data_IF_794423401494
#
_entry.id   IF_794423401494
#
_cell.length_a   1.000
_cell.length_b   1.000
_cell.length_c   1.000
_cell.angle_alpha   90.00
_cell.angle_beta   90.00
_cell.angle_gamma   90.00
#
_symmetry.space_group_name_H-M   'P 1'
#
loop_
_entity.id
_entity.type
_entity.pdbx_description
1 polymer ?
#
# COMPACT_ATOMS: atom_id res chain seq x y z
N UNK A 1 -27.82 3.99 -68.14
CA UNK A 1 -26.99 3.60 -69.68
C UNK A 1 -25.62 3.75 -69.52
N UNK A 2 -24.98 4.56 -68.63
CA UNK A 2 -23.16 4.07 -68.95
C UNK A 2 -22.66 2.77 -68.49
N UNK A 3 -23.23 2.01 -67.77
CA UNK A 3 -22.85 0.37 -67.29
C UNK A 3 -23.28 -0.40 -68.91
N UNK A 4 -24.24 -0.30 -69.72
CA UNK A 4 -24.05 -0.90 -70.81
C UNK A 4 -23.60 -0.61 -71.67
N UNK A 5 -23.00 0.73 -72.31
CA UNK A 5 -21.91 0.69 -72.75
C UNK A 5 -20.73 0.39 -72.55
N UNK A 6 -19.81 0.17 -70.92
CA UNK A 6 -18.74 -0.30 -70.53
C UNK A 6 -18.60 -1.68 -70.88
N UNK A 7 -19.86 -2.80 -70.90
CA UNK A 7 -19.58 -4.30 -71.00
C UNK A 7 -20.23 -4.54 -72.35
N UNK A 8 -20.81 -4.11 -72.91
CA UNK A 8 -21.19 -4.11 -74.23
C UNK A 8 -22.23 -5.73 -74.29
N UNK A 9 -22.88 -5.71 -73.10
CA UNK A 9 -24.07 -6.69 -73.12
C UNK A 9 -25.18 -6.21 -73.08
N UNK A 10 -26.64 -6.37 -73.60
CA UNK A 10 -27.50 -5.78 -74.09
C UNK A 10 -28.65 -6.17 -72.82
N UNK A 11 -28.37 -6.69 -71.69
CA UNK A 11 -29.06 -7.64 -71.22
C UNK A 11 -29.69 -6.70 -69.78
N UNK A 12 -30.84 -6.19 -69.83
CA UNK A 12 -32.22 -5.41 -68.92
C UNK A 12 -31.50 -5.69 -67.35
N UNK A 13 -30.83 -4.62 -66.67
CA UNK A 13 -30.37 -5.31 -65.38
C UNK A 13 -31.88 -5.06 -64.56
N UNK A 14 -32.94 -5.62 -64.94
CA UNK A 14 -34.08 -5.23 -64.46
C UNK A 14 -34.42 -7.52 -63.73
N UNK A 15 -33.22 -8.27 -64.21
CA UNK A 15 -33.45 -9.25 -63.42
C UNK A 15 -32.31 -9.44 -62.26
N UNK A 16 -31.40 -8.55 -62.14
CA UNK A 16 -30.55 -8.57 -61.22
C UNK A 16 -31.38 -7.71 -59.94
N UNK A 17 -32.23 -6.48 -60.18
CA UNK A 17 -32.38 -5.93 -59.13
C UNK A 17 -33.59 -6.83 -58.58
N UNK A 18 -34.67 -8.14 -59.39
CA UNK A 18 -35.04 -8.35 -58.87
C UNK A 18 -34.80 -9.65 -57.62
N UNK A 19 -33.33 -10.01 -58.60
CA UNK A 19 -32.53 -11.07 -57.41
C UNK A 19 -32.10 -10.59 -56.50
N UNK A 20 -32.10 -9.00 -56.13
CA UNK A 20 -31.09 -8.31 -54.85
C UNK A 20 -32.50 -8.39 -53.81
N UNK A 21 -33.59 -7.55 -54.49
CA UNK A 21 -34.53 -7.61 -53.69
C UNK A 21 -35.42 -8.30 -53.49
N UNK A 22 -34.80 -9.76 -53.80
CA UNK A 22 -35.64 -11.07 -53.28
C UNK A 22 -34.81 -11.38 -52.35
N UNK A 23 -33.38 -11.40 -52.18
CA UNK A 23 -32.59 -11.94 -51.67
C UNK A 23 -32.80 -10.63 -50.13
N UNK A 24 -32.61 -9.55 -50.74
CA UNK A 24 -32.64 -8.87 -49.24
C UNK A 24 -34.20 -8.80 -48.56
N UNK A 25 -35.46 -9.55 -49.13
CA UNK A 25 -36.23 -9.57 -48.31
C UNK A 25 -36.41 -11.05 -47.88
N UNK A 26 -35.91 -11.98 -48.46
CA UNK A 26 -35.57 -13.15 -47.61
C UNK A 26 -34.63 -13.28 -46.79
N UNK A 27 -33.40 -12.14 -46.33
CA UNK A 27 -32.43 -11.91 -45.51
C UNK A 27 -33.38 -11.27 -44.32
N UNK A 28 -34.18 -10.36 -44.49
CA UNK A 28 -34.85 -9.84 -43.49
C UNK A 28 -35.74 -10.84 -42.86
N UNK A 29 -36.73 -11.34 -43.13
CA UNK A 29 -38.03 -12.39 -43.28
C UNK A 29 -36.79 -13.56 -42.38
N UNK A 30 -35.35 -13.88 -42.87
CA UNK A 30 -34.70 -15.01 -41.93
C UNK A 30 -34.81 -13.99 -41.01
N UNK A 31 -33.85 -12.76 -40.89
CA UNK A 31 -33.80 -11.97 -39.46
C UNK A 31 -34.70 -12.15 -38.57
N UNK A 32 -35.87 -11.66 -38.96
CA UNK A 32 -37.05 -11.07 -37.97
C UNK A 32 -37.32 -12.95 -37.60
N UNK A 33 -37.04 -14.17 -38.26
CA UNK A 33 -37.36 -15.43 -37.83
C UNK A 33 -36.75 -15.59 -37.36
N UNK A 34 -35.32 -15.41 -36.94
CA UNK A 34 -34.53 -15.41 -35.95
C UNK A 34 -34.40 -14.34 -34.54
N UNK A 35 -35.00 -13.26 -35.05
CA UNK A 35 -35.57 -12.60 -33.75
C UNK A 35 -36.20 -13.31 -32.75
N UNK A 36 -37.22 -13.56 -33.67
CA UNK A 36 -38.60 -14.15 -33.04
C UNK A 36 -38.38 -15.24 -32.12
N UNK A 37 -37.71 -16.02 -33.02
CA UNK A 37 -37.16 -17.29 -32.03
C UNK A 37 -36.25 -16.99 -30.92
N UNK A 38 -35.26 -16.35 -31.19
CA UNK A 38 -34.51 -15.55 -29.59
C UNK A 38 -35.23 -15.26 -28.99
N UNK A 39 -36.43 -14.36 -29.62
CA UNK A 39 -37.39 -13.78 -27.84
C UNK A 39 -38.16 -15.17 -27.63
N UNK A 40 -38.82 -16.12 -28.54
CA UNK A 40 -39.55 -17.19 -27.83
C UNK A 40 -38.47 -17.93 -26.98
N UNK A 41 -37.56 -18.34 -27.17
CA UNK A 41 -36.56 -19.01 -26.79
C UNK A 41 -36.20 -17.95 -25.23
N UNK A 42 -36.19 -16.92 -25.06
CA UNK A 42 -35.86 -16.05 -24.08
C UNK A 42 -36.78 -16.42 -22.74
N UNK A 43 -38.25 -16.56 -23.56
CA UNK A 43 -39.27 -16.12 -22.76
C UNK A 43 -39.99 -18.10 -22.13
N UNK A 44 -38.92 -18.45 -23.08
CA UNK A 44 -39.18 -20.08 -22.34
C UNK A 44 -38.01 -20.76 -21.65
N UNK A 45 -37.04 -20.11 -21.12
CA UNK A 45 -35.91 -20.16 -20.50
C UNK A 45 -36.93 -20.14 -18.94
N UNK A 46 -36.40 -21.56 -18.72
CA UNK A 46 -36.87 -21.79 -17.34
C UNK A 46 -36.33 -21.04 -16.16
N UNK A 47 -36.93 -19.77 -15.22
CA UNK A 47 -36.50 -19.00 -14.28
C UNK A 47 -35.41 -20.23 -13.51
N UNK A 48 -34.62 -20.22 -12.78
CA UNK A 48 -33.52 -21.49 -12.44
C UNK A 48 -34.21 -21.54 -11.28
N UNK A 49 -34.27 -22.38 -10.67
CA UNK A 49 -35.08 -23.30 -9.16
C UNK A 49 -34.00 -22.91 -7.92
N UNK A 50 -34.61 -21.36 -7.16
CA UNK A 50 -33.39 -21.29 -6.17
C UNK A 50 -33.29 -22.53 -5.17
N UNK A 51 -33.81 -23.76 -5.06
CA UNK A 51 -33.76 -24.83 -4.24
C UNK A 51 -32.04 -25.49 -4.96
N UNK A 52 -32.11 -25.39 -6.12
CA UNK A 52 -30.85 -25.85 -6.65
C UNK A 52 -29.46 -25.29 -6.16
N UNK A 53 -29.80 -23.70 -6.16
CA UNK A 53 -28.30 -23.23 -5.93
C UNK A 53 -27.68 -23.08 -4.71
N UNK A 54 -26.58 -22.57 -4.42
CA UNK A 54 -26.34 -22.01 -3.42
C UNK A 54 -26.34 -20.48 -2.97
N UNK A 55 -26.06 -19.75 -3.87
CA UNK A 55 -26.67 -18.32 -3.53
C UNK A 55 -27.58 -17.81 -4.80
N UNK A 56 -28.87 -16.92 -3.89
CA UNK A 56 -29.63 -16.62 -5.22
C UNK A 56 -29.69 -14.92 -4.55
N UNK A 57 -29.86 -13.89 -5.93
CA UNK A 57 -29.73 -12.77 -5.47
C UNK A 57 -31.62 -12.35 -6.58
N UNK A 58 -32.23 -11.62 -5.94
CA UNK A 58 -33.44 -11.18 -6.07
C UNK A 58 -32.77 -10.12 -7.51
N UNK A 59 -33.48 -10.39 -8.39
CA UNK A 59 -33.71 -9.62 -9.72
C UNK A 59 -33.72 -8.11 -9.51
N UNK A 60 -34.60 -7.73 -9.29
CA UNK A 60 -34.99 -6.27 -8.84
C UNK A 60 -34.59 -5.55 -7.83
N UNK A 61 -34.74 -6.24 -6.53
CA UNK A 61 -34.29 -6.31 -5.01
C UNK A 61 -32.59 -5.81 -4.92
N UNK A 62 -31.85 -6.69 -5.19
CA UNK A 62 -31.12 -7.07 -5.29
C UNK A 62 -29.98 -7.47 -3.68
N UNK A 63 -31.32 -8.01 -3.21
CA UNK A 63 -31.33 -9.05 -1.68
C UNK A 63 -30.58 -10.47 -2.24
N UNK A 64 -29.68 -10.58 -1.48
CA UNK A 64 -28.69 -11.73 -1.26
C UNK A 64 -29.56 -12.82 -0.58
N UNK A 65 -29.74 -13.75 -0.83
CA UNK A 65 -29.55 -14.96 0.41
C UNK A 65 -28.86 -16.54 0.12
N UNK A 66 -28.52 -16.84 1.08
CA UNK A 66 -28.06 -18.18 0.90
C UNK A 66 -28.96 -19.45 1.09
N UNK A 67 -28.67 -20.80 0.52
CA UNK A 67 -29.90 -21.59 0.29
C UNK A 67 -29.75 -22.88 1.39
N UNK A 68 -30.23 -22.87 2.46
CA UNK A 68 -30.28 -23.61 3.32
C UNK A 68 -31.00 -25.16 3.11
N UNK A 69 -30.56 -26.03 2.82
CA UNK A 69 -31.63 -27.08 3.08
C UNK A 69 -31.96 -28.39 4.61
N UNK A 70 -32.72 -29.37 4.22
CA UNK A 70 -33.09 -30.17 4.98
C UNK A 70 -34.00 -29.26 6.27
N UNK A 71 -35.33 -28.21 5.69
CA UNK A 71 -35.92 -28.02 5.37
C UNK A 71 -35.10 -26.96 4.17
N UNK A 72 -35.67 -27.12 2.62
CA UNK A 72 -35.59 -25.60 1.92
C UNK A 72 -35.57 -24.48 2.71
N UNK A 73 -35.13 -23.66 2.80
CA UNK A 73 -34.47 -22.49 3.22
C UNK A 73 -33.73 -21.36 2.60
N UNK A 74 -34.56 -19.76 2.50
CA UNK A 74 -33.44 -18.80 2.02
C UNK A 74 -33.02 -17.86 3.31
N UNK A 75 -31.64 -18.08 3.83
CA UNK A 75 -30.89 -17.38 4.79
C UNK A 75 -30.64 -15.76 4.56
N UNK A 76 -31.39 -14.66 4.74
CA UNK A 76 -30.92 -13.28 4.04
C UNK A 76 -29.29 -13.31 4.72
N UNK A 77 -28.68 -12.53 3.64
CA UNK A 77 -27.26 -12.41 4.20
C UNK A 77 -27.03 -10.95 3.19
N UNK A 78 -25.91 -9.96 3.66
CA UNK A 78 -25.66 -9.14 3.36
C UNK A 78 -24.67 -9.13 2.11
N UNK A 79 -23.48 -10.19 1.83
CA UNK A 79 -22.84 -10.61 0.24
C UNK A 79 -22.67 -11.72 0.46
N UNK A 80 -21.55 -11.71 -0.87
CA UNK A 80 -21.10 -13.20 -1.40
C UNK A 80 -20.09 -13.92 0.20
N UNK A 81 -19.27 -13.03 0.19
CA UNK A 81 -18.50 -13.29 1.31
C UNK A 81 -19.64 -13.81 2.41
N UNK A 82 -20.15 -13.13 3.18
CA UNK A 82 -21.34 -13.85 4.32
C UNK A 82 -22.01 -14.66 3.71
N UNK A 83 -23.03 -14.75 2.84
CA UNK A 83 -23.12 -16.29 2.25
C UNK A 83 -22.35 -17.42 2.43
N UNK A 84 -21.38 -17.55 1.85
CA UNK A 84 -20.41 -18.48 1.35
C UNK A 84 -19.81 -19.07 3.41
N UNK A 85 -19.71 -17.91 4.23
CA UNK A 85 -19.56 -18.20 5.61
C UNK A 85 -20.61 -18.97 6.40
N UNK A 86 -22.26 -18.69 5.49
CA UNK A 86 -23.30 -19.40 6.44
C UNK A 86 -23.54 -20.61 5.53
N UNK A 87 -23.24 -20.97 4.15
CA UNK A 87 -23.08 -22.28 3.69
C UNK A 87 -21.90 -23.03 4.35
N UNK A 88 -20.62 -22.71 4.97
CA UNK A 88 -19.57 -23.30 5.62
C UNK A 88 -20.33 -23.27 6.83
N UNK A 89 -20.92 -23.13 7.60
CA UNK A 89 -21.94 -22.99 8.95
C UNK A 89 -22.55 -24.19 8.84
N UNK A 90 -23.68 -24.23 7.54
CA UNK A 90 -24.07 -25.38 6.99
C UNK A 90 -23.79 -26.54 6.60
N UNK A 91 -22.63 -26.64 6.54
CA UNK A 91 -21.46 -27.68 6.62
C UNK A 91 -22.35 -27.93 4.87
N UNK A 92 -22.27 -27.10 4.51
CA UNK A 92 -22.28 -27.32 2.68
C UNK A 92 -20.94 -27.19 2.11
N UNK A 93 -20.71 -28.57 0.80
CA UNK A 93 -19.03 -28.80 0.71
C UNK A 93 -18.36 -27.88 -0.90
N UNK A 94 -19.50 -26.96 -0.76
CA UNK A 94 -18.96 -25.78 -1.65
C UNK A 94 -18.90 -24.84 -1.51
N UNK A 95 -19.31 -24.68 -0.32
CA UNK A 95 -19.56 -22.98 0.59
C UNK A 95 -17.93 -22.09 0.00
N UNK A 96 -17.25 -22.21 -0.46
CA UNK A 96 -16.40 -21.37 -0.95
C UNK A 96 -15.95 -20.57 -2.46
N UNK A 97 -16.75 -21.95 -3.36
CA UNK A 97 -16.43 -21.44 -4.64
C UNK A 97 -17.69 -21.04 -4.74
N UNK A 98 -19.04 -21.01 -4.06
CA UNK A 98 -20.27 -20.61 -4.59
C UNK A 98 -20.79 -19.21 -5.09
N UNK A 99 -21.37 -19.21 -5.47
CA UNK A 99 -21.25 -18.14 -7.04
C UNK A 99 -23.10 -17.63 -6.54
N UNK A 100 -23.33 -16.33 -7.31
CA UNK A 100 -24.65 -15.84 -7.13
C UNK A 100 -25.13 -15.89 -8.12
N UNK A 101 -26.64 -16.66 -8.12
CA UNK A 101 -27.37 -16.81 -9.34
C UNK A 101 -28.68 -15.75 -9.20
N UNK A 102 -29.02 -15.50 -10.38
CA UNK A 102 -29.96 -14.10 -9.98
C UNK A 102 -31.53 -15.04 -10.18
N UNK A 103 -32.47 -14.61 -9.57
CA UNK A 103 -33.69 -15.54 -9.64
C UNK A 103 -34.72 -14.24 -9.65
N UNK A 104 -36.00 -14.69 -10.04
CA UNK A 104 -36.81 -13.45 -9.96
C UNK A 104 -37.40 -13.23 -8.44
N UNK A 105 -37.52 -11.83 -8.31
CA UNK A 105 -38.07 -11.70 -6.58
C UNK A 105 -39.48 -12.30 -6.46
N UNK A 106 -40.68 -12.58 -7.10
CA UNK A 106 -41.45 -13.23 -7.13
C UNK A 106 -41.22 -14.58 -6.62
N UNK A 107 -40.90 -15.33 -7.37
CA UNK A 107 -40.39 -16.47 -6.89
C UNK A 107 -39.55 -16.73 -5.64
N UNK A 108 -38.98 -15.61 -4.63
CA UNK A 108 -37.72 -15.79 -3.57
C UNK A 108 -39.16 -15.31 -2.50
N UNK A 109 -40.01 -14.09 -3.18
CA UNK A 109 -40.97 -14.06 -2.44
C UNK A 109 -41.73 -14.89 -1.18
N UNK A 110 -42.26 -15.88 -2.18
CA UNK A 110 -42.52 -17.14 -1.43
C UNK A 110 -41.89 -18.00 -0.96
N UNK A 111 -41.14 -18.23 -0.90
CA UNK A 111 -40.09 -18.97 -0.15
C UNK A 111 -39.86 -19.23 1.39
N UNK A 112 -39.99 -19.93 2.48
CA UNK A 112 -39.52 -19.88 3.38
C UNK A 112 -38.05 -19.26 3.49
N UNK A 113 -38.43 -18.07 4.61
CA UNK A 113 -36.93 -17.47 5.28
C UNK A 113 -36.55 -17.99 6.90
N UNK A 114 -35.64 -17.62 6.93
CA UNK A 114 -35.06 -17.40 8.36
C UNK A 114 -34.71 -16.22 8.70
N UNK A 115 -34.40 -15.45 10.09
CA UNK A 115 -33.87 -14.48 10.06
C UNK A 115 -32.23 -14.40 9.85
N UNK A 116 -32.30 -12.70 9.34
CA UNK A 116 -30.54 -13.11 9.04
C UNK A 116 -29.72 -13.27 9.62
N UNK A 117 -28.47 -13.84 9.04
CA UNK A 117 -27.31 -14.23 9.62
C UNK A 117 -26.71 -12.98 10.14
N UNK A 118 -25.71 -13.38 11.63
CA UNK A 118 -24.92 -12.09 12.19
C UNK A 118 -23.66 -12.29 11.35
N UNK A 119 -23.44 -12.07 10.17
CA UNK A 119 -22.16 -12.52 9.76
C UNK A 119 -22.15 -10.65 8.99
N UNK A 120 -21.21 -10.21 9.47
CA UNK A 120 -21.10 -8.59 9.28
C UNK A 120 -20.89 -8.60 7.57
N UNK A 121 -21.72 -7.74 6.65
CA UNK A 121 -21.57 -7.47 5.57
C UNK A 121 -20.40 -6.91 5.07
N UNK A 122 -19.38 -6.68 4.09
CA UNK A 122 -18.17 -6.21 3.62
C UNK A 122 -18.26 -5.47 2.20
N UNK A 123 -18.08 -4.63 2.54
CA UNK A 123 -18.01 -3.61 0.92
C UNK A 123 -16.91 -4.32 0.11
N UNK A 124 -17.15 -5.00 -1.44
CA UNK A 124 -16.41 -4.78 -2.50
C UNK A 124 -15.29 -5.43 -1.84
N UNK A 125 -15.40 -6.92 -1.53
CA UNK A 125 -14.33 -8.10 -0.76
C UNK A 125 -14.35 -9.09 -1.96
N UNK A 126 -13.23 -9.27 -2.71
CA UNK A 126 -12.99 -10.44 -3.27
C UNK A 126 -11.89 -10.94 -2.65
N UNK A 127 -12.29 -12.55 -2.21
CA UNK A 127 -11.59 -13.22 -1.62
C UNK A 127 -10.35 -13.81 -2.22
N UNK A 128 -11.03 -14.12 -3.14
CA UNK A 128 -10.18 -14.72 -4.12
C UNK A 128 -8.72 -14.08 -5.04
N UNK A 129 -9.05 -13.10 -4.94
CA UNK A 129 -7.63 -11.90 -5.53
C UNK A 129 -6.54 -12.07 -4.52
N UNK A 130 -5.87 -11.47 -5.00
CA UNK A 130 -4.24 -11.10 -4.06
C UNK A 130 -3.69 -9.83 -4.48
N UNK A 131 -3.19 -9.41 -3.27
CA UNK A 131 -2.85 -7.34 -3.56
C UNK A 131 -1.46 -8.07 -4.34
N UNK A 132 -0.36 -7.52 -4.41
CA UNK A 132 1.12 -7.53 -4.65
C UNK A 132 1.15 -6.88 -3.54
N UNK A 133 2.58 -8.06 -3.26
CA UNK A 133 3.79 -7.44 -1.98
C UNK A 133 4.29 -6.20 -2.23
N UNK A 134 3.81 -5.25 -2.77
CA UNK A 134 4.40 -3.63 -2.70
C UNK A 134 3.72 -3.08 -2.49
N UNK A 135 3.89 -2.23 -1.23
CA UNK A 135 3.05 -1.50 -0.93
C UNK A 135 3.71 -0.14 -0.33
N UNK A 136 3.24 1.14 -0.26
CA UNK A 136 3.38 2.31 0.35
C UNK A 136 2.74 3.24 0.93
N UNK A 137 3.24 4.29 2.12
CA UNK A 137 2.34 4.54 2.68
C UNK A 137 3.18 6.12 2.23
N UNK A 138 2.21 7.01 1.48
CA UNK A 138 2.44 8.47 0.65
C UNK A 138 2.14 9.65 1.68
N UNK A 139 2.12 10.88 1.58
CA UNK A 139 1.93 11.93 1.86
C UNK A 139 2.20 12.80 0.56
N UNK A 140 1.38 13.41 0.36
CA UNK A 140 1.46 14.37 -0.25
C UNK A 140 1.55 15.78 -0.20
N UNK A 141 2.20 16.82 -0.65
CA UNK A 141 2.34 18.06 -0.05
C UNK A 141 1.99 19.03 -1.33
N UNK A 142 1.20 20.46 -1.03
CA UNK A 142 1.79 21.49 -1.83
C UNK A 142 2.80 22.57 -2.16
N UNK A 143 3.24 23.10 -2.72
CA UNK A 143 4.93 23.93 -3.28
C UNK A 143 4.77 24.99 -1.68
N UNK A 144 4.43 24.83 -0.75
CA UNK A 144 4.86 25.77 0.13
C UNK A 144 4.69 24.76 1.35
N UNK A 145 4.43 23.58 0.89
CA UNK A 145 5.27 22.33 1.99
C UNK A 145 4.03 22.08 2.82
N UNK A 146 2.76 22.68 2.39
CA UNK A 146 1.44 22.79 3.37
C UNK A 146 0.76 20.81 2.87
N UNK A 147 0.14 20.03 4.01
CA UNK A 147 -0.32 18.65 3.66
C UNK A 147 -1.77 19.12 2.45
N UNK A 148 -1.68 17.98 1.63
CA UNK A 148 -2.77 17.99 0.98
C UNK A 148 -3.33 16.28 0.81
N UNK A 149 -2.82 15.33 1.39
CA UNK A 149 -3.26 14.31 2.19
C UNK A 149 -2.70 13.20 2.07
N UNK A 150 -3.03 12.44 2.54
CA UNK A 150 -2.40 11.17 2.88
C UNK A 150 -2.90 9.73 2.09
N UNK A 151 -1.84 9.11 1.61
CA UNK A 151 -2.37 7.43 0.82
C UNK A 151 -1.98 6.45 0.75
N UNK A 152 -2.60 5.26 1.28
CA UNK A 152 -1.80 4.11 1.60
C UNK A 152 -2.20 3.32 0.36
N UNK A 153 -1.19 2.88 -0.56
CA UNK A 153 -1.24 2.16 -1.52
C UNK A 153 -1.26 0.38 -1.56
N UNK A 154 -1.59 -0.06 -2.19
CA UNK A 154 -1.40 -1.75 -2.08
C UNK A 154 -0.99 -1.89 -3.69
N UNK A 155 0.01 -2.67 -3.95
CA UNK A 155 0.22 -3.00 -5.14
C UNK A 155 0.98 -1.90 -5.99
N UNK A 156 2.09 -1.41 -5.28
CA UNK A 156 2.53 -0.22 -5.58
C UNK A 156 3.57 -0.21 -6.90
N UNK A 157 3.23 0.62 -7.45
CA UNK A 157 4.49 0.46 -8.91
C UNK A 157 5.32 0.75 -8.74
N UNK A 158 6.56 -0.39 -9.17
CA UNK A 158 8.17 -0.37 -9.06
C UNK A 158 8.13 1.15 -9.23
N UNK A 159 9.15 2.01 -8.99
CA UNK A 159 10.15 2.95 -8.89
C UNK A 159 11.81 2.76 -8.60
N UNK A 160 12.75 3.68 -9.48
CA UNK A 160 13.81 3.68 -9.05
C UNK A 160 14.32 4.00 -7.88
N UNK A 161 14.75 3.60 -7.30
CA UNK A 161 15.70 3.99 -5.87
C UNK A 161 16.16 5.52 -6.04
N UNK A 162 15.76 5.99 -5.07
CA UNK A 162 16.54 7.42 -4.81
C UNK A 162 17.58 7.74 -4.45
N UNK A 163 18.55 8.46 -4.63
CA UNK A 163 19.96 8.77 -4.62
C UNK A 163 20.16 9.01 -2.87
N UNK A 164 21.34 8.14 -2.52
CA UNK A 164 21.52 7.42 -1.12
C UNK A 164 21.92 9.68 -0.62
N UNK A 165 22.04 10.38 -1.23
CA UNK A 165 22.26 11.88 -1.26
C UNK A 165 21.42 12.32 -0.58
N UNK A 166 20.14 12.09 -1.30
CA UNK A 166 19.11 12.77 -1.57
C UNK A 166 17.98 12.52 0.28
N UNK A 167 17.99 13.42 0.42
CA UNK A 167 17.17 13.32 2.03
C UNK A 167 15.86 14.65 1.82
N UNK A 168 15.00 13.92 2.75
CA UNK A 168 13.66 15.49 2.65
C UNK A 168 13.56 15.97 4.14
N UNK A 169 13.09 17.21 4.56
CA UNK A 169 12.98 17.87 5.82
C UNK A 169 11.61 17.55 6.35
N UNK A 170 10.61 17.09 7.43
CA UNK A 170 9.48 16.54 7.26
C UNK A 170 9.10 17.28 8.97
N UNK A 171 8.05 18.54 8.97
CA UNK A 171 7.43 18.44 10.23
C UNK A 171 6.46 17.70 10.55
N UNK A 172 6.60 16.69 11.22
CA UNK A 172 6.15 15.69 11.85
C UNK A 172 4.90 15.88 13.04
N UNK A 173 4.20 15.60 13.41
CA UNK A 173 3.40 15.69 14.80
C UNK A 173 4.13 16.27 15.60
N UNK A 174 3.72 16.85 17.03
CA UNK A 174 4.49 17.77 17.98
C UNK A 174 5.30 18.78 17.67
N UNK A 175 5.48 19.47 16.46
CA UNK A 175 6.28 20.14 16.78
C UNK A 175 7.91 19.29 16.80
N UNK A 176 7.98 18.10 15.96
CA UNK A 176 9.19 17.68 15.69
C UNK A 176 9.37 17.86 14.27
N UNK A 177 10.66 17.64 14.29
CA UNK A 177 11.92 18.00 12.82
C UNK A 177 12.36 16.57 12.62
N UNK A 178 12.21 15.78 11.48
CA UNK A 178 12.95 14.83 11.13
C UNK A 178 13.55 15.52 9.89
N UNK A 179 14.79 14.59 9.63
CA UNK A 179 15.49 14.52 8.33
C UNK A 179 15.27 13.14 7.57
N UNK A 180 14.79 12.56 6.55
CA UNK A 180 14.93 11.44 6.11
C UNK A 180 15.80 11.12 5.28
N UNK A 181 16.82 10.43 5.49
CA UNK A 181 17.62 10.08 4.41
C UNK A 181 18.39 8.50 4.73
N UNK A 182 18.47 8.12 3.27
CA UNK A 182 19.03 6.18 3.53
C UNK A 182 18.04 5.88 3.73
N UNK A 183 16.63 5.74 3.97
CA UNK A 183 15.42 4.71 3.98
C UNK A 183 15.11 5.18 6.06
N UNK A 184 15.54 6.33 6.48
CA UNK A 184 15.83 6.26 8.02
C UNK A 184 15.57 7.75 8.03
N UNK A 185 14.62 8.01 9.65
CA UNK A 185 14.05 9.04 9.91
C UNK A 185 14.86 9.75 10.95
N UNK A 186 15.63 11.15 10.90
CA UNK A 186 16.31 11.44 12.43
C UNK A 186 15.79 12.26 12.89
N UNK A 187 15.78 12.28 14.34
CA UNK A 187 15.28 13.38 14.70
C UNK A 187 16.16 14.71 15.13
N UNK A 188 15.91 15.79 14.32
CA UNK A 188 16.54 17.03 14.52
C UNK A 188 16.69 18.28 15.42
N UNK A 189 17.47 18.70 16.39
CA UNK A 189 17.10 19.47 17.13
C UNK A 189 17.28 20.94 16.57
N UNK A 190 15.74 21.71 16.30
CA UNK A 190 16.42 23.09 15.62
C UNK A 190 16.89 24.00 16.35
N UNK A 191 16.88 23.63 17.58
CA UNK A 191 18.48 24.82 18.42
C UNK A 191 19.17 24.64 18.18
N UNK A 192 19.77 23.24 17.69
CA UNK A 192 21.33 23.07 17.15
C UNK A 192 21.75 23.74 15.60
N UNK A 193 22.55 24.26 16.17
CA UNK A 193 22.89 25.78 15.09
C UNK A 193 23.85 24.32 14.00
N UNK A 194 24.74 24.10 14.63
CA UNK A 194 25.79 22.91 14.57
C UNK A 194 25.32 21.72 13.27
N UNK A 195 24.37 21.55 13.83
CA UNK A 195 23.54 20.26 13.04
C UNK A 195 23.19 21.03 11.81
N UNK A 196 22.14 22.13 11.70
CA UNK A 196 21.77 23.00 10.55
C UNK A 196 22.50 24.00 9.57
N UNK A 197 23.89 23.51 10.17
CA UNK A 197 24.91 24.08 8.94
C UNK A 197 25.05 22.93 8.40
N UNK A 198 25.56 21.78 8.98
CA UNK A 198 27.05 20.92 7.95
C UNK A 198 25.79 20.01 8.00
N UNK A 199 24.39 19.97 8.16
CA UNK A 199 23.34 19.00 7.04
C UNK A 199 22.53 20.22 6.04
N UNK A 200 23.02 21.78 5.97
CA UNK A 200 22.72 23.09 5.11
C UNK A 200 20.95 22.78 5.34
N UNK A 201 20.34 23.14 6.81
CA UNK A 201 19.23 23.09 6.56
C UNK A 201 18.30 24.43 7.13
N UNK A 202 19.64 25.27 6.98
CA UNK A 202 19.26 26.67 7.17
C UNK A 202 18.78 27.08 5.84
N UNK A 203 17.35 28.09 6.08
CA UNK A 203 16.33 28.39 5.63
C UNK A 203 15.65 27.57 4.93
N UNK A 204 15.58 26.40 5.25
CA UNK A 204 14.82 25.14 4.73
C UNK A 204 13.47 24.98 5.65
N UNK A 205 12.46 24.91 4.43
CA UNK A 205 11.29 24.89 4.90
C UNK A 205 10.91 23.36 5.20
N UNK A 206 10.95 22.79 6.11
CA UNK A 206 10.27 21.34 6.88
C UNK A 206 8.81 21.03 5.76
N UNK A 207 8.36 20.33 5.05
CA UNK A 207 6.79 19.70 4.58
C UNK A 207 6.63 18.97 5.57
N UNK A 208 4.85 19.39 5.59
CA UNK A 208 3.74 18.76 6.74
C UNK A 208 4.49 17.50 6.21
N UNK A 209 4.36 16.30 7.70
CA UNK A 209 4.29 15.09 7.61
C UNK A 209 3.43 14.86 8.55
N UNK A 210 2.50 13.44 7.84
CA UNK A 210 1.23 13.01 9.15
C UNK A 210 2.30 11.84 9.98
N UNK A 211 1.13 11.46 10.49
CA UNK A 211 1.32 10.31 12.40
C UNK A 211 1.71 9.01 11.68
N UNK A 212 0.93 8.68 10.51
CA UNK A 212 0.31 7.78 9.29
C UNK A 212 2.20 7.37 8.44
N UNK A 213 2.38 8.73 7.85
CA UNK A 213 4.03 8.19 7.13
C UNK A 213 5.11 8.06 8.24
N UNK A 214 5.14 8.95 9.36
CA UNK A 214 6.29 9.04 10.07
C UNK A 214 6.30 7.75 11.06
N UNK A 215 5.16 7.30 11.15
CA UNK A 215 5.24 6.02 12.07
C UNK A 215 5.97 4.77 11.71
N UNK A 216 6.04 4.90 10.08
CA UNK A 216 6.14 3.47 9.56
C UNK A 216 7.74 3.52 8.98
N UNK A 217 8.68 4.85 9.32
CA UNK A 217 9.62 5.11 8.88
C UNK A 217 10.50 4.57 9.96
N UNK A 218 11.70 4.01 9.51
CA UNK A 218 12.58 2.98 10.48
C UNK A 218 13.05 4.35 11.69
N UNK A 219 13.24 4.28 12.71
CA UNK A 219 13.97 5.64 13.40
C UNK A 219 15.31 5.49 13.47
N UNK A 220 16.26 6.22 13.28
CA UNK A 220 17.61 6.53 13.40
C UNK A 220 18.07 6.99 14.62
N UNK A 221 19.11 7.43 15.29
CA UNK A 221 19.55 8.08 15.97
C UNK A 221 19.33 9.36 15.74
N UNK A 222 19.11 10.60 16.98
CA UNK A 222 18.85 12.00 16.82
C UNK A 222 19.90 12.67 16.26
N UNK A 223 20.12 13.62 15.38
CA UNK A 223 21.24 14.26 14.65
C UNK A 223 21.21 15.55 15.72
N UNK A 224 22.33 15.40 16.81
CA UNK A 224 23.10 16.51 18.00
C UNK A 224 24.34 16.51 17.60
N UNK A 225 24.82 17.31 18.10
CA UNK A 225 26.19 17.07 18.33
C UNK A 225 27.22 16.47 19.55
N UNK A 226 27.62 15.82 18.75
CA UNK A 226 28.21 14.30 19.54
C UNK A 226 29.11 15.44 20.81
N UNK A 227 28.38 14.82 22.15
CA UNK A 227 29.06 14.95 23.51
C UNK A 227 30.54 14.05 23.67
N UNK A 228 31.33 14.54 23.54
CA UNK A 228 32.66 14.01 23.56
C UNK A 228 33.15 14.05 25.08
N UNK A 229 33.86 13.47 26.26
CA UNK A 229 33.71 13.46 26.94
C UNK A 229 35.27 14.34 27.15
N UNK A 230 35.57 14.59 28.55
CA UNK A 230 36.89 15.65 28.76
C UNK A 230 37.08 15.97 27.09
N UNK A 231 36.63 17.13 26.45
CA UNK A 231 37.04 17.38 25.20
C UNK A 231 37.98 18.72 26.01
N UNK A 232 39.19 18.49 24.93
CA UNK A 232 40.24 20.08 25.28
C UNK A 232 41.24 19.33 26.09
N UNK A 233 41.40 17.81 26.55
CA UNK A 233 42.57 17.57 27.33
C UNK A 233 43.21 17.06 26.38
N UNK A 234 44.72 17.02 27.10
CA UNK A 234 45.75 15.99 25.77
C UNK A 234 45.08 15.12 24.93
N UNK A 235 45.31 14.97 24.16
CA UNK A 235 45.43 13.67 23.18
C UNK A 235 45.91 12.62 23.87
N UNK A 236 45.81 11.49 23.60
CA UNK A 236 46.36 9.89 24.15
C UNK A 236 47.79 9.84 23.18
N UNK A 237 49.24 9.67 23.99
CA UNK A 237 50.33 9.62 23.78
C UNK A 237 49.98 8.96 22.53
N UNK A 238 50.96 9.86 21.39
CA UNK A 238 51.38 9.06 19.74
C UNK A 238 49.89 9.60 19.07
N UNK A 239 49.03 10.61 19.80
CA UNK A 239 48.42 11.34 18.99
C UNK A 239 48.16 12.53 18.64
N UNK A 240 48.14 13.41 17.40
CA UNK A 240 48.65 14.75 17.63
C UNK A 240 47.06 15.14 17.90
N UNK A 241 47.24 16.73 18.58
CA UNK A 241 46.22 17.21 18.92
C UNK A 241 45.58 16.83 20.60
N UNK A 242 44.00 17.76 20.60
CA UNK A 242 43.19 16.76 21.55
C UNK A 242 42.14 16.06 21.68
N UNK A 243 41.93 15.92 22.73
CA UNK A 243 40.30 15.02 23.21
C UNK A 243 39.29 16.01 22.14
N UNK A 244 38.27 15.35 21.64
CA UNK A 244 37.53 15.88 20.50
C UNK A 244 38.02 16.49 19.29
N UNK A 245 39.03 16.75 19.04
CA UNK A 245 40.14 17.17 17.83
C UNK A 245 39.30 16.06 16.68
N UNK A 246 39.65 16.26 14.95
CA UNK A 246 39.21 15.26 14.51
C UNK A 246 40.56 15.53 13.28
N UNK A 247 41.02 13.87 13.40
CA UNK A 247 41.90 13.48 12.11
C UNK A 247 41.33 13.28 10.56
N UNK A 248 42.11 13.70 10.10
CA UNK A 248 41.48 13.18 8.34
C UNK A 248 42.86 12.44 7.71
N UNK A 249 42.64 11.33 7.20
CA UNK A 249 43.95 10.57 6.80
C UNK A 249 42.80 9.97 4.79
N UNK A 250 43.83 9.94 4.12
CA UNK A 250 43.72 9.88 2.79
C UNK A 250 43.50 11.13 1.53
N UNK A 251 43.01 11.03 0.65
CA UNK A 251 43.05 12.20 -0.17
C UNK A 251 41.33 11.70 -1.09
N UNK A 252 40.55 12.67 -1.41
CA UNK A 252 39.53 12.35 -2.20
C UNK A 252 38.30 12.01 -1.45
N UNK A 253 37.72 11.24 -2.38
CA UNK A 253 36.55 10.23 -1.91
C UNK A 253 36.51 9.15 -0.59
N UNK A 254 38.02 8.72 -0.99
CA UNK A 254 38.73 7.61 0.18
C UNK A 254 39.08 8.31 1.65
N UNK A 255 38.68 9.78 1.63
CA UNK A 255 39.18 10.41 2.87
C UNK A 255 38.45 9.23 3.91
N UNK A 256 39.22 9.19 4.77
CA UNK A 256 38.46 8.88 6.63
C UNK A 256 38.56 10.12 7.64
N UNK A 257 37.88 9.61 8.74
CA UNK A 257 37.55 10.68 9.20
C UNK A 257 37.84 10.25 10.99
N UNK A 258 38.49 10.12 12.10
CA UNK A 258 38.56 9.97 13.19
C UNK A 258 38.34 10.64 14.50
N UNK A 259 37.97 10.72 15.30
CA UNK A 259 37.85 11.48 16.29
C UNK A 259 38.58 11.36 17.26
N UNK A 260 39.72 11.96 17.85
CA UNK A 260 40.74 12.14 19.14
C UNK A 260 40.02 11.89 20.52
N UNK A 261 39.70 10.39 20.96
CA UNK A 261 38.95 10.26 22.38
C UNK A 261 40.02 9.73 23.26
N UNK A 262 39.56 10.27 24.88
CA UNK A 262 40.88 9.91 25.69
C UNK A 262 41.55 8.42 25.64
N UNK A 263 40.59 7.24 25.07
CA UNK A 263 40.79 6.21 24.92
C UNK A 263 41.84 5.70 23.67
N UNK A 264 41.92 6.78 22.64
CA UNK A 264 42.22 6.27 21.16
C UNK A 264 41.34 7.46 20.36
N UNK A 265 41.53 6.33 19.08
CA UNK A 265 40.82 7.13 17.90
C UNK A 265 39.62 6.16 17.45
N UNK A 266 38.22 6.76 17.01
CA UNK A 266 37.10 6.12 16.32
C UNK A 266 37.02 6.62 15.36
N UNK A 267 36.71 5.80 14.17
CA UNK A 267 36.26 6.80 12.91
C UNK A 267 34.55 6.79 13.07
N UNK A 268 34.42 7.85 12.00
CA UNK A 268 33.66 8.49 12.54
C UNK A 268 33.18 9.05 11.10
N UNK A 269 31.38 8.76 10.45
CA UNK A 269 31.01 9.28 9.49
C UNK A 269 31.37 10.57 9.14
N UNK A 270 31.74 11.24 8.01
CA UNK A 270 31.97 13.01 7.30
C UNK A 270 31.00 13.95 8.33
N UNK A 271 29.45 13.71 8.46
CA UNK A 271 28.68 14.63 8.74
C UNK A 271 29.17 14.61 10.34
N UNK A 272 29.07 13.38 10.95
CA UNK A 272 29.75 13.24 12.35
C UNK A 272 31.29 14.44 12.53
N UNK A 273 32.09 14.27 11.73
CA UNK A 273 33.50 14.74 11.68
C UNK A 273 33.37 16.31 11.66
N UNK A 274 32.76 16.45 10.84
CA UNK A 274 32.00 17.90 10.80
C UNK A 274 31.39 18.93 11.67
N UNK A 275 30.88 17.95 12.17
CA UNK A 275 30.17 18.65 13.78
C UNK A 275 31.37 18.39 14.52
N UNK A 276 31.94 17.88 14.91
CA UNK A 276 33.26 17.59 16.16
C UNK A 276 33.78 18.64 15.68
N UNK A 277 34.17 19.00 14.36
CA UNK A 277 35.25 20.12 13.84
C UNK A 277 34.94 21.41 14.38
N UNK A 278 33.15 21.94 13.98
CA UNK A 278 32.49 22.94 14.49
C UNK A 278 32.62 23.29 16.29
N UNK A 279 32.01 22.09 16.87
CA UNK A 279 32.89 21.81 18.39
C UNK A 279 33.82 22.60 18.79
N UNK A 280 34.44 21.91 18.27
CA UNK A 280 36.19 21.14 18.69
C UNK A 280 36.79 23.15 18.85
N UNK A 281 37.89 23.02 19.87
CA UNK A 281 38.75 24.33 19.94
C UNK A 281 40.11 24.93 18.76
N UNK A 282 40.38 23.76 17.81
CA UNK A 282 41.04 24.02 16.78
C UNK A 282 40.35 24.68 15.60
N UNK A 283 39.16 24.13 15.60
CA UNK A 283 37.87 23.85 14.27
C UNK A 283 38.47 23.82 12.82
N UNK A 284 39.40 22.95 12.96
CA UNK A 284 39.95 22.13 11.77
C UNK A 284 40.50 20.66 11.65
N UNK A 285 40.20 20.38 10.66
CA UNK A 285 40.70 19.01 10.43
C UNK A 285 41.86 18.60 9.76
N UNK A 286 42.58 17.70 11.08
CA UNK A 286 43.81 17.42 11.18
C UNK A 286 44.42 16.36 9.94
N UNK A 287 45.19 16.67 9.01
CA UNK A 287 45.60 15.61 8.20
C UNK A 287 46.90 14.52 8.98
N UNK A 288 46.81 13.32 8.59
CA UNK A 288 47.41 12.77 9.00
C UNK A 288 47.53 11.24 8.26
N UNK A 289 49.02 10.82 8.46
CA UNK A 289 49.52 9.78 7.87
C UNK A 289 49.13 7.88 8.27
N UNK A 290 49.70 7.30 7.41
CA UNK A 290 48.97 6.24 7.84
C UNK A 290 50.19 5.55 9.20
N UNK A 291 50.84 5.99 9.44
CA UNK A 291 51.87 5.60 10.35
C UNK A 291 51.25 5.58 11.78
N UNK A 292 50.75 7.55 11.72
CA UNK A 292 49.91 8.14 12.77
C UNK A 292 48.64 6.83 13.38
N UNK A 293 48.17 6.42 12.32
CA UNK A 293 47.01 5.55 12.62
C UNK A 293 47.24 3.72 12.57
N UNK A 294 48.37 3.24 12.50
CA UNK A 294 49.14 2.48 12.24
C UNK A 294 49.54 2.02 13.92
N UNK A 295 49.76 3.04 14.73
CA UNK A 295 50.34 2.98 15.89
C UNK A 295 49.30 3.45 17.12
N UNK A 296 48.20 3.62 16.06
CA UNK A 296 47.08 4.27 17.34
C UNK A 296 46.37 3.48 17.91
N UNK A 297 45.71 3.21 19.51
CA UNK A 297 44.63 2.91 19.38
C UNK A 297 43.26 2.84 19.37
N UNK A 298 42.50 1.61 18.47
CA UNK A 298 40.94 1.99 18.00
C UNK A 298 40.04 1.73 19.30
N UNK A 299 39.08 2.92 19.33
CA UNK A 299 37.76 2.83 20.39
C UNK A 299 36.58 2.86 19.79
N UNK A 300 35.30 2.35 20.05
CA UNK A 300 34.25 2.67 19.92
C UNK A 300 33.04 3.13 20.60
N UNK A 301 33.03 4.30 20.82
CA UNK A 301 32.65 4.90 22.30
C UNK A 301 31.51 6.00 22.11
N UNK A 302 31.78 6.47 20.93
CA UNK A 302 30.57 7.65 20.70
C UNK A 302 29.60 6.77 19.83
N UNK A 303 28.42 7.01 20.47
CA UNK A 303 27.21 6.06 19.45
C UNK A 303 26.76 7.30 18.42
N UNK A 304 27.67 6.66 17.50
CA UNK A 304 27.51 7.36 16.11
C UNK A 304 27.36 6.32 14.91
N UNK A 305 27.19 5.20 15.13
CA UNK A 305 26.38 4.07 14.90
C UNK A 305 24.78 4.55 13.61
N UNK A 306 24.82 4.71 12.24
CA UNK A 306 23.39 4.92 11.66
C UNK A 306 23.81 6.31 11.55
N UNK A 307 23.99 7.10 11.60
CA UNK A 307 24.32 8.38 11.27
C UNK A 307 24.32 8.49 9.57
N UNK A 308 24.22 9.52 8.82
CA UNK A 308 24.04 9.75 7.71
C UNK A 308 25.74 9.75 7.27
N UNK A 309 26.38 9.45 6.21
CA UNK A 309 27.93 8.98 6.19
C UNK A 309 28.56 10.17 5.33
N UNK A 310 27.68 10.46 4.39
CA UNK A 310 27.78 11.65 3.10
C UNK A 310 27.11 12.97 3.43
N UNK A 311 27.30 13.87 2.55
CA UNK A 311 26.52 15.25 2.52
C UNK A 311 24.97 15.14 1.56
N UNK A 312 24.26 15.21 2.34
CA UNK A 312 23.10 15.52 1.73
C UNK A 312 22.44 16.36 0.83
N UNK A 313 21.47 16.24 0.10
CA UNK A 313 20.58 17.23 -0.84
C UNK A 313 19.72 17.16 -0.20
N UNK A 314 18.95 18.16 0.27
CA UNK A 314 17.18 18.30 1.06
C UNK A 314 16.35 18.56 -0.58
N UNK A 315 15.77 17.58 -1.01
CA UNK A 315 15.03 18.03 -1.97
C UNK A 315 13.50 19.03 -1.89
N UNK A 316 13.19 19.57 -2.33
CA UNK A 316 11.95 20.72 -1.80
C UNK A 316 10.83 20.02 -2.16
N UNK A 317 9.33 20.68 -1.78
CA UNK A 317 7.96 20.35 -1.97
C UNK A 317 8.16 20.50 -3.74
N UNK A 318 7.99 21.80 -3.94
CA UNK A 318 7.87 22.43 -5.18
C UNK A 318 8.36 21.34 -6.59
N UNK A 319 9.62 20.25 -5.98
CA UNK A 319 10.16 19.38 -7.14
C UNK A 319 9.56 18.19 -6.59
N UNK A 320 9.52 18.00 -5.67
CA UNK A 320 9.26 16.23 -5.84
C UNK A 320 8.30 16.45 -4.36
N UNK A 321 7.06 16.87 -4.70
CA UNK A 321 5.44 16.54 -3.52
C UNK A 321 5.41 15.68 -3.33
N UNK A 322 5.52 14.68 -3.23
CA UNK A 322 5.18 13.24 -2.97
C UNK A 322 6.76 12.18 -1.88
N UNK A 323 6.44 12.08 -0.54
CA UNK A 323 7.12 11.58 0.32
C UNK A 323 6.14 10.27 0.53
N UNK A 324 6.92 9.19 0.34
CA UNK A 324 6.50 7.54 0.63
C UNK A 324 7.74 7.32 1.43
N UNK A 325 7.59 6.11 2.48
CA UNK A 325 7.44 4.79 2.68
C UNK A 325 7.06 3.66 1.84
N UNK A 326 8.00 3.18 1.53
CA UNK A 326 7.77 1.88 0.47
C UNK A 326 8.09 0.81 1.44
N UNK A 327 7.92 -0.26 0.76
CA UNK A 327 7.93 -2.00 1.29
C UNK A 327 7.57 -2.90 0.50
N UNK A 328 8.51 -3.72 0.14
CA UNK A 328 8.60 -5.39 -0.51
C UNK A 328 8.90 -6.04 0.54
N UNK A 329 8.69 -7.19 0.46
CA UNK A 329 9.34 -9.08 0.67
C UNK A 329 10.70 -8.62 0.88
N UNK A 330 11.80 -8.25 0.20
CA UNK A 330 13.02 -8.08 -0.04
C UNK A 330 13.67 -6.88 0.87
N UNK A 331 13.09 -5.95 1.13
CA UNK A 331 13.47 -5.24 2.28
C UNK A 331 11.90 -4.81 3.06
N UNK A 332 12.11 -5.77 4.07
CA UNK A 332 11.34 -6.08 5.02
C UNK A 332 11.07 -4.61 6.27
N UNK A 333 12.17 -3.98 6.18
CA UNK A 333 12.24 -2.44 6.80
C UNK A 333 11.78 -1.85 6.37
N UNK A 334 11.88 -1.48 4.56
CA UNK A 334 10.74 -0.74 3.39
C UNK A 334 12.22 0.07 3.57
N UNK A 335 11.90 1.25 2.96
CA UNK A 335 12.54 2.18 2.21
C UNK A 335 11.69 3.32 2.29
N UNK A 336 12.52 4.56 1.31
CA UNK A 336 12.00 5.73 1.37
C UNK A 336 12.12 6.08 -0.12
N UNK A 337 11.00 6.78 -1.31
CA UNK A 337 10.83 7.48 -2.26
C UNK A 337 10.40 8.20 -2.45
N UNK A 338 10.92 9.93 -2.93
CA UNK A 338 9.83 10.66 -3.31
C UNK A 338 9.75 10.98 -4.64
N UNK A 339 8.46 11.26 -4.86
CA UNK A 339 8.04 12.04 -6.45
C UNK A 339 7.18 13.23 -6.81
N UNK A 340 7.07 13.33 -7.83
CA UNK A 340 6.24 13.95 -8.50
C UNK A 340 4.73 13.61 -8.30
N UNK A 341 4.29 12.49 -8.51
CA UNK A 341 3.53 11.80 -8.49
C UNK A 341 3.26 10.36 -7.56
N UNK A 342 2.03 10.22 -6.84
CA UNK A 342 1.96 8.95 -6.46
C UNK A 342 2.71 7.43 -7.11
N UNK A 343 3.30 7.05 -6.88
CA UNK A 343 3.73 5.41 -7.16
C UNK A 343 2.58 4.45 -7.00
N UNK A 344 1.49 4.91 -8.33
CA UNK A 344 0.15 3.98 -9.13
C UNK A 344 0.72 3.90 -10.29
N UNK A 345 0.11 2.52 -10.65
CA UNK A 345 -0.15 2.02 -12.14
C UNK A 345 -0.32 2.75 -12.80
N UNK A 346 -0.71 3.04 -14.09
CA UNK A 346 -0.80 3.53 -15.52
C UNK A 346 -2.73 3.56 -15.26
N UNK A 347 -3.32 4.17 -15.05
CA UNK A 347 -4.85 4.43 -15.25
C UNK A 347 -5.47 4.10 -13.57
N UNK A 348 -4.79 3.80 -12.79
CA UNK A 348 -5.02 3.89 -11.13
C UNK A 348 -5.09 5.02 -10.69
N UNK A 349 -6.44 4.84 -9.57
CA UNK A 349 -7.13 6.37 -8.96
C UNK A 349 -6.58 5.81 -7.54
N UNK A 350 -6.91 6.27 -6.99
CA UNK A 350 -7.27 6.45 -4.76
C UNK A 350 -8.54 6.62 -4.94
N UNK A 351 -9.33 5.70 -3.75
CA UNK A 351 -9.98 5.64 -3.35
C UNK A 351 -10.17 6.92 -2.00
N UNK A 352 -10.76 7.95 -1.84
CA UNK A 352 -10.79 8.98 -1.06
C UNK A 352 -11.79 8.07 -0.15
N UNK A 353 -11.24 8.19 0.94
CA UNK A 353 -11.99 7.34 2.22
C UNK A 353 -12.95 8.52 3.17
N UNK A 354 -14.41 7.98 3.93
CA UNK A 354 -14.89 8.59 4.16
C UNK A 354 -14.29 9.22 5.44
N UNK A 355 -13.23 8.89 6.36
CA UNK A 355 -12.82 9.70 7.32
C UNK A 355 -11.44 10.42 7.04
N UNK A 356 -11.43 10.96 5.52
CA UNK A 356 -10.60 11.53 5.02
C UNK A 356 -11.28 12.91 5.48
N UNK A 357 -9.87 13.78 6.61
CA UNK A 357 -10.08 15.19 6.56
C UNK A 357 -9.00 15.74 6.54
N UNK A 358 -8.12 15.96 5.88
CA UNK A 358 -6.99 16.63 5.16
C UNK A 358 -5.78 17.46 6.36
N UNK A 359 -6.19 16.85 7.56
CA UNK A 359 -5.63 17.57 8.68
C UNK A 359 -3.95 16.53 9.14
N UNK A 360 -3.82 15.27 8.37
CA UNK A 360 -2.83 14.05 8.56
C UNK A 360 -3.05 13.74 9.74
N UNK A 361 -4.02 13.62 10.67
CA UNK A 361 -4.66 12.90 11.58
C UNK A 361 -4.98 11.41 11.28
N UNK A 362 -5.44 11.34 9.90
CA UNK A 362 -6.00 9.99 9.63
C UNK A 362 -4.79 9.62 7.89
N UNK A 363 -5.69 8.29 7.14
CA UNK A 363 -5.47 8.24 6.30
C UNK A 363 -6.75 8.80 5.08
N UNK A 364 -6.11 9.86 4.44
CA UNK A 364 -8.01 10.57 3.58
C UNK A 364 -8.12 9.48 2.28
N UNK A 365 -6.92 8.79 1.56
CA UNK A 365 -7.21 7.63 0.62
C UNK A 365 -6.54 6.38 0.53
N UNK A 366 -7.01 5.30 -0.18
CA UNK A 366 -6.14 4.16 -0.23
C UNK A 366 -6.33 4.18 -1.84
N UNK A 367 -5.15 3.03 -2.99
CA UNK A 367 -5.33 2.51 -3.65
C UNK A 367 -4.74 1.29 -3.69
N UNK A 368 -5.64 0.14 -3.71
CA UNK A 368 -5.72 -1.25 -3.85
C UNK A 368 -6.04 -2.37 -5.04
N UNK A 369 -6.44 -1.48 -5.91
CA UNK A 369 -7.12 -1.84 -7.04
C UNK A 369 -8.83 -2.94 -6.55
N UNK A 370 -8.87 -3.99 -7.07
CA UNK A 370 -9.83 -4.52 -6.87
C UNK A 370 -10.09 -4.84 -5.43
N UNK A 371 -9.13 -4.87 -4.25
CA UNK A 371 -8.57 -5.13 -2.93
C UNK A 371 -8.50 -6.91 -3.35
N UNK A 372 -8.11 -7.39 -2.24
CA UNK A 372 -7.77 -8.78 -2.05
C UNK A 372 -7.67 -9.55 -0.75
N UNK A 373 -7.16 -10.60 -0.82
CA UNK A 373 -6.20 -11.73 0.50
C UNK A 373 -5.01 -10.92 0.67
N UNK A 374 -4.35 -10.97 1.68
CA UNK A 374 -3.06 -10.13 2.19
C UNK A 374 -2.80 -11.44 3.30
N UNK A 375 -1.50 -11.70 3.81
CA UNK A 375 -1.13 -11.94 4.73
C UNK A 375 -0.24 -11.07 5.59
N UNK A 376 -0.45 -10.24 6.69
CA UNK A 376 0.19 -9.58 7.54
C UNK A 376 1.67 -10.02 8.47
N UNK A 377 2.98 -9.07 7.92
CA UNK A 377 3.74 -9.29 8.26
C UNK A 377 4.46 -8.04 9.09
N UNK A 378 5.24 -8.46 10.08
CA UNK A 378 5.52 -7.47 10.95
C UNK A 378 7.29 -7.52 11.11
N UNK A 379 8.15 -6.84 11.85
CA UNK A 379 9.63 -6.93 12.19
C UNK A 379 9.65 -7.94 12.99
N UNK A 380 10.43 -8.80 12.42
CA UNK A 380 10.98 -10.13 13.07
C UNK A 380 10.30 -11.30 12.66
N UNK A 381 9.00 -11.39 11.80
CA UNK A 381 8.36 -12.23 11.46
C UNK A 381 8.92 -12.88 10.44
N UNK A 382 9.07 -13.90 9.99
CA UNK A 382 9.52 -14.30 8.42
C UNK A 382 8.16 -14.06 7.19
N UNK A 383 8.13 -13.83 6.24
CA UNK A 383 7.23 -13.25 5.59
C UNK A 383 6.56 -14.77 5.55
N UNK A 384 4.89 -14.53 5.34
CA UNK A 384 4.10 -15.85 5.31
C UNK A 384 3.30 -16.48 6.70
N UNK A 385 3.99 -15.78 7.67
CA UNK A 385 3.50 -16.35 8.61
C UNK A 385 2.87 -15.11 9.56
N UNK A 386 1.77 -15.21 9.58
CA UNK A 386 0.70 -13.76 10.33
C UNK A 386 -0.51 -13.85 10.23
N UNK A 387 -1.28 -13.29 10.91
CA UNK A 387 -2.79 -12.65 10.18
C UNK A 387 -2.91 -12.77 9.26
N UNK A 388 -4.48 -13.22 8.87
CA UNK A 388 -4.92 -13.10 7.27
C UNK A 388 -5.81 -12.18 7.26
N UNK A 389 -5.69 -10.73 6.20
CA UNK A 389 -6.16 -10.16 6.15
C UNK A 389 -7.24 -10.20 4.66
N UNK A 390 -8.41 -9.59 4.77
CA UNK A 390 -9.33 -8.98 3.28
C UNK A 390 -9.23 -7.56 2.76
N UNK A 391 -8.91 -6.80 2.49
CA UNK A 391 -8.78 -5.59 2.22
C UNK A 391 -10.04 -5.09 1.15
N UNK A 392 -10.82 -5.02 1.37
CA UNK A 392 -11.44 -4.20 0.20
C UNK A 392 -11.18 -2.81 -0.60
N UNK A 393 -11.60 -3.17 -2.05
CA UNK A 393 -11.56 -2.11 -3.17
C UNK A 393 -11.75 -0.67 -2.64
N UNK A 394 -12.24 -0.45 -1.43
CA UNK A 394 -12.81 0.70 -1.03
C UNK A 394 -11.79 0.94 0.21
N UNK A 395 -10.53 0.42 0.22
CA UNK A 395 -9.40 0.66 1.59
C UNK A 395 -9.92 -0.31 2.96
N UNK A 396 -11.33 -0.57 3.15
CA UNK A 396 -11.27 -1.45 4.70
C UNK A 396 -10.76 -2.88 4.49
N UNK A 397 -10.02 -2.71 5.92
CA UNK A 397 -9.41 -3.77 6.21
C UNK A 397 -10.12 -4.95 7.00
N UNK A 398 -10.23 -6.37 7.07
CA UNK A 398 -11.35 -7.08 7.78
C UNK A 398 -10.21 -8.60 7.90
N UNK A 399 -9.90 -8.47 8.94
CA UNK A 399 -9.01 -9.25 9.92
C UNK A 399 -9.94 -11.27 9.35
N UNK A 400 -9.27 -12.15 9.14
CA UNK A 400 -9.84 -13.65 8.88
C UNK A 400 -9.61 -14.24 10.34
N UNK A 401 -10.43 -14.65 11.33
CA UNK A 401 -10.06 -15.54 12.15
C UNK A 401 -9.52 -16.53 12.50
N UNK A 402 -9.54 -17.73 11.13
CA UNK A 402 -8.65 -19.01 11.07
C UNK A 402 -8.28 -19.41 10.01
N UNK A 403 -8.13 -20.32 9.72
CA UNK A 403 -7.74 -21.29 8.38
C UNK A 403 -9.25 -21.67 8.13
N UNK A 404 -10.03 -22.48 8.74
CA UNK A 404 -11.78 -23.01 8.05
C UNK A 404 -12.30 -21.53 7.68
N UNK A 405 -12.09 -20.46 8.34
CA UNK A 405 -13.09 -19.24 8.17
C UNK A 405 -12.76 -18.65 6.65
N UNK A 406 -11.13 -18.46 6.48
CA UNK A 406 -10.41 -18.44 5.01
C UNK A 406 -10.73 -19.28 3.99
N UNK A 407 -11.17 -20.42 4.40
CA UNK A 407 -11.29 -21.51 3.32
C UNK A 407 -13.01 -21.49 2.94
N UNK A 408 -13.77 -21.26 3.98
CA UNK A 408 -15.31 -21.34 3.52
C UNK A 408 -15.19 -19.82 2.55
N UNK A 409 -14.31 -18.61 3.03
CA UNK A 409 -14.59 -17.60 1.98
C UNK A 409 -14.04 -18.09 0.83
N UNK A 410 -12.99 -18.77 0.43
CA UNK A 410 -12.58 -18.92 -0.81
C UNK A 410 -11.44 -18.57 -0.94
N UNK A 411 -10.63 -17.87 0.04
CA UNK A 411 -9.12 -17.21 -0.21
C UNK A 411 -8.66 -19.05 -0.15
N UNK A 412 -7.44 -18.38 -1.63
CA UNK A 412 -6.28 -19.30 -1.78
C UNK A 412 -5.45 -19.33 -1.44
N UNK A 413 -4.98 -19.72 0.16
CA UNK A 413 -4.02 -19.54 1.22
C UNK A 413 -2.64 -19.54 0.48
N UNK A 414 -2.37 -20.33 -0.23
CA UNK A 414 -0.89 -20.62 -1.14
C UNK A 414 -0.58 -19.20 -1.77
N UNK A 415 -1.61 -18.46 -2.04
CA UNK A 415 -1.23 -17.49 -3.46
C UNK A 415 -1.07 -16.25 -2.76
N UNK A 416 -1.87 -16.07 -1.49
CA UNK A 416 -1.65 -15.13 -0.46
C UNK A 416 -0.42 -14.40 -0.06
N UNK A 417 -0.22 -13.19 -0.97
CA UNK A 417 1.32 -12.48 -0.89
C UNK A 417 1.30 -11.69 1.05
N UNK A 418 2.26 -11.39 0.95
CA UNK A 418 2.57 -10.84 2.34
C UNK A 418 2.54 -9.48 2.13
N UNK A 419 1.82 -8.23 3.40
CA UNK A 419 1.92 -6.90 3.29
C UNK A 419 2.27 -6.84 4.66
N UNK A 420 2.87 -5.35 4.81
CA UNK A 420 3.29 -4.85 6.25
C UNK A 420 2.50 -4.90 7.17
N UNK A 421 2.21 -5.17 8.16
CA UNK A 421 1.14 -5.14 9.57
C UNK A 421 1.28 -3.59 9.38
N UNK A 422 2.15 -2.37 9.49
CA UNK A 422 2.15 -1.12 9.62
C UNK A 422 1.15 -0.65 8.41
N UNK A 423 1.27 -0.48 7.37
CA UNK A 423 0.00 -0.14 6.66
C UNK A 423 -1.06 -0.98 6.58
N UNK A 424 -1.08 -2.06 6.96
CA UNK A 424 -2.36 -2.74 7.60
C UNK A 424 -3.09 -1.66 8.68
N UNK A 425 -2.69 -1.57 9.29
CA UNK A 425 -2.93 -0.74 10.33
C UNK A 425 -3.56 0.61 10.33
N UNK A 426 -3.24 1.32 9.62
CA UNK A 426 -3.63 2.56 8.89
C UNK A 426 -5.24 2.49 8.22
N UNK A 427 -5.39 1.67 7.66
CA UNK A 427 -6.80 1.47 7.23
C UNK A 427 -7.82 1.42 7.82
N UNK A 428 -8.77 1.72 7.39
CA UNK A 428 -10.17 1.75 8.53
C UNK A 428 -10.77 0.27 8.68
N UNK A 429 -10.80 -0.05 9.95
CA UNK A 429 -11.29 -1.40 10.32
C UNK A 429 -12.38 -1.75 10.06
N UNK A 430 -12.96 -2.83 9.44
CA UNK A 430 -13.71 -3.94 9.30
C UNK A 430 -14.49 -4.54 10.64
N UNK A 431 -15.71 -5.26 10.73
CA UNK A 431 -15.45 -6.52 11.39
C UNK A 431 -14.66 -7.41 11.26
N UNK A 432 -14.23 -8.52 11.98
CA UNK A 432 -13.29 -9.61 11.50
C UNK A 432 -14.30 -10.65 11.04
N UNK A 433 -14.22 -11.26 10.13
CA UNK A 433 -15.10 -12.46 9.70
C UNK A 433 -14.40 -13.76 10.47
N UNK A 434 -15.88 -14.28 11.11
CA UNK A 434 -15.17 -15.09 11.62
C UNK A 434 -16.29 -16.19 10.93
N UNK A 435 -16.29 -17.56 11.38
CA UNK A 435 -17.31 -18.56 11.09
C UNK A 435 -18.10 -19.24 12.10
N UNK A 436 -17.61 -18.74 13.44
CA UNK A 436 -18.64 -19.24 14.37
C UNK A 436 -19.55 -18.18 14.23
N UNK A 437 -19.98 -16.89 14.01
CA UNK A 437 -20.58 -15.39 13.74
C UNK A 437 -21.75 -16.29 12.88
N UNK A 438 -21.90 -17.52 11.67
CA UNK A 438 -22.22 -17.36 10.89
C UNK A 438 -23.30 -18.93 10.83
N UNK A 439 -23.32 -19.24 12.11
CA UNK A 439 -24.45 -19.91 13.05
C UNK A 439 -25.33 -19.51 13.82
N UNK A 440 -25.23 -17.98 13.61
CA UNK A 440 -25.63 -17.19 14.85
C UNK A 440 -26.87 -16.24 13.76
N UNK A 441 -27.86 -16.27 14.18
CA UNK A 441 -28.74 -15.20 14.05
C UNK A 441 -29.11 -14.01 14.18
N UNK A 442 -29.17 -12.92 13.86
CA UNK A 442 -29.31 -11.47 14.28
C UNK A 442 -30.94 -11.57 14.31
N UNK A 443 -31.39 -11.93 15.61
CA UNK A 443 -32.19 -11.13 16.10
C UNK A 443 -32.50 -9.83 16.09
N UNK A 444 -33.26 -9.08 15.19
CA UNK A 444 -33.14 -7.96 15.44
C UNK A 444 -33.20 -7.22 16.95
N UNK A 445 -32.07 -6.08 17.17
CA UNK A 445 -31.71 -5.42 17.69
C UNK A 445 -32.91 -4.81 18.09
N UNK A 446 -33.19 -4.48 19.41
CA UNK A 446 -33.89 -3.40 19.60
C UNK A 446 -32.72 -2.25 20.02
N UNK A 447 -33.25 -1.46 19.11
CA UNK A 447 -32.94 -0.13 19.28
C UNK A 447 -32.02 0.85 20.16
#
# INVERSE_FOLDING_TARGET
MEAALVRGDPVPLHEQIRSQRRAALAGLVLGLLGLCGAAVWAVLEPSPDWRHESVVVGATSGAMYAVAHDPDRLVPVADLPAARLVLAALRTDRSGAATATVVPDETLSTAPRTPAAAVPGAVAVTPESTIRASWAVCDSVDPEGGLVGTTVIGDAAPRPPVDAADAVLLAGPGDTTWLVTGGVRHRVDDGDGAVRAVFRLAGRLPRAATGALVSVLPEGPPLATPVVPDRGDPAPPGLPGRVGDVLAAGVGDGQQYFAVLDGGLQEVPRAVADLLVVASVARELRPVGADVLGAATFVDTLPVAGWPEGPIRVVEPDQEPVTCWTWDPDRPEGGVWFGRELPLDAGASPVTLAQADGTGQKVDAVAVGVGGAVRATGPGRAAGVGPLWLVSAVGVGYGVADGPTAEALGVVTGAVQPAPEAALRLLPSGRPFDLADAGRAVDATPG
#
